data_IF_713933110815
#
_entry.id   IF_713933110815
#
_cell.length_a   1.000
_cell.length_b   1.000
_cell.length_c   1.000
_cell.angle_alpha   90.00
_cell.angle_beta   90.00
_cell.angle_gamma   90.00
#
_symmetry.space_group_name_H-M   'P 1'
#
loop_
_entity.id
_entity.type
_entity.pdbx_description
1 polymer ?
#
# COMPACT_ATOMS: atom_id res chain seq x y z
N UNK A 1 2.53 18.65 25.85
CA UNK A 1 1.49 17.62 25.37
C UNK A 1 2.05 17.01 23.70
N UNK A 2 1.47 15.63 24.03
CA UNK A 2 1.85 15.06 23.13
C UNK A 2 0.77 14.52 22.15
N UNK A 3 0.83 14.36 20.90
CA UNK A 3 0.41 14.22 19.73
C UNK A 3 0.23 13.01 19.29
N UNK A 4 -0.89 11.92 19.17
CA UNK A 4 -0.52 10.91 18.26
C UNK A 4 -1.35 11.02 16.88
N UNK A 5 -0.98 10.44 15.44
CA UNK A 5 -1.48 10.73 14.63
C UNK A 5 -1.95 9.40 14.36
N UNK A 6 -3.15 9.02 14.10
CA UNK A 6 -3.63 7.37 13.72
C UNK A 6 -4.08 7.18 12.53
N UNK A 7 -3.71 5.68 11.69
CA UNK A 7 -4.48 5.86 10.62
C UNK A 7 -5.56 4.03 10.71
N UNK A 8 -6.76 4.48 10.63
CA UNK A 8 -8.05 3.37 11.15
C UNK A 8 -8.57 3.01 9.77
N UNK A 9 -7.88 1.54 9.51
CA UNK A 9 -8.95 1.17 8.05
C UNK A 9 -10.45 0.06 8.73
N UNK A 10 -11.28 0.03 8.07
CA UNK A 10 -12.71 -0.37 8.08
C UNK A 10 -12.55 -1.33 7.24
N UNK A 11 -12.11 -2.91 7.42
CA UNK A 11 -12.60 -3.36 6.14
C UNK A 11 -14.08 -3.83 6.23
N UNK A 12 -15.01 -4.36 4.83
CA UNK A 12 -15.98 -4.87 4.36
C UNK A 12 -17.04 -5.53 5.67
N UNK A 13 -16.14 -5.99 6.68
CA UNK A 13 -16.74 -7.19 7.56
C UNK A 13 -16.68 -6.13 9.16
N UNK A 14 -16.11 -4.84 9.09
CA UNK A 14 -16.83 -4.08 10.00
C UNK A 14 -15.09 -4.15 11.18
N UNK A 15 -13.97 -5.21 10.68
CA UNK A 15 -13.00 -5.28 11.34
C UNK A 15 -11.78 -4.32 11.03
N UNK A 16 -11.19 -3.52 12.56
CA UNK A 16 -10.46 -2.67 12.35
C UNK A 16 -8.46 -2.98 11.90
N UNK A 17 -7.90 -2.45 11.53
CA UNK A 17 -6.33 -2.36 11.69
C UNK A 17 -6.17 -0.77 11.78
N UNK A 18 -5.29 -0.80 12.98
CA UNK A 18 -4.78 0.71 12.89
C UNK A 18 -3.27 1.16 13.03
N UNK A 19 -2.52 2.15 12.65
CA UNK A 19 -1.16 2.20 12.32
C UNK A 19 -0.95 3.68 13.10
N UNK A 20 0.10 3.58 13.77
CA UNK A 20 0.48 5.32 14.08
C UNK A 20 1.54 5.72 12.68
N UNK A 21 1.36 6.81 12.95
CA UNK A 21 1.85 7.32 11.22
C UNK A 21 2.82 8.56 12.22
N UNK A 22 2.50 8.97 13.18
CA UNK A 22 3.25 9.95 13.65
C UNK A 22 2.94 10.34 15.59
N UNK A 23 4.21 10.66 16.05
CA UNK A 23 4.08 11.45 17.76
C UNK A 23 4.88 12.39 17.06
N UNK A 24 4.24 13.09 18.06
CA UNK A 24 4.95 14.49 17.76
C UNK A 24 4.45 15.29 19.86
N UNK A 25 5.84 16.02 19.84
CA UNK A 25 5.29 16.60 21.20
C UNK A 25 5.65 17.59 21.35
N UNK A 26 5.03 18.70 22.31
CA UNK A 26 5.00 20.38 22.32
C UNK A 26 4.66 21.14 23.51
N UNK A 27 6.18 21.60 24.01
CA UNK A 27 5.96 21.99 25.26
C UNK A 27 5.53 23.74 25.11
N UNK A 28 6.13 24.60 24.10
CA UNK A 28 6.06 25.35 24.58
C UNK A 28 5.46 26.19 23.42
N UNK A 29 4.08 27.57 23.03
CA UNK A 29 4.09 27.73 22.28
C UNK A 29 4.88 29.27 21.73
N UNK A 30 5.12 29.34 20.53
CA UNK A 30 5.93 29.92 19.61
C UNK A 30 6.03 29.36 18.06
N UNK A 31 6.15 30.57 17.21
CA UNK A 31 5.79 30.89 16.23
C UNK A 31 6.11 29.26 15.37
N UNK A 32 7.70 28.97 15.72
CA UNK A 32 8.24 27.68 15.58
C UNK A 32 7.84 26.51 15.66
N UNK A 33 7.05 26.45 16.81
CA UNK A 33 6.45 25.10 17.40
C UNK A 33 4.78 25.46 17.04
N UNK A 34 4.30 26.19 16.35
CA UNK A 34 2.91 26.41 16.40
C UNK A 34 2.65 25.23 14.61
N UNK A 35 1.55 24.40 15.34
CA UNK A 35 1.22 23.42 14.30
C UNK A 35 2.18 22.57 13.68
N UNK A 36 1.61 22.04 12.52
CA UNK A 36 2.84 20.88 11.76
C UNK A 36 3.95 21.71 11.11
N UNK A 37 5.13 21.06 11.59
CA UNK A 37 6.38 21.66 10.36
C UNK A 37 5.83 21.21 9.09
N UNK A 38 6.62 21.36 7.87
CA UNK A 38 6.24 21.10 6.60
C UNK A 38 6.91 19.16 6.76
N UNK A 39 8.01 19.15 7.50
CA UNK A 39 8.35 17.49 7.63
C UNK A 39 7.75 16.88 8.60
N UNK A 40 6.88 17.43 9.10
CA UNK A 40 5.79 16.40 9.83
C UNK A 40 4.45 16.27 9.43
N UNK A 41 4.56 17.27 8.23
CA UNK A 41 3.35 16.89 7.17
C UNK A 41 3.41 15.91 6.48
N UNK A 42 4.66 16.22 5.90
CA UNK A 42 5.35 14.99 4.79
C UNK A 42 5.44 13.94 5.16
N UNK A 43 5.83 13.42 6.70
CA UNK A 43 6.22 12.47 7.27
C UNK A 43 4.77 11.63 7.79
N UNK A 44 3.76 12.46 7.99
CA UNK A 44 2.10 11.72 8.44
C UNK A 44 1.88 11.79 6.54
N UNK A 45 2.09 12.44 5.74
CA UNK A 45 1.20 11.90 4.29
C UNK A 45 2.09 10.63 4.04
N UNK A 46 3.19 10.66 4.13
CA UNK A 46 4.46 9.36 3.56
C UNK A 46 3.47 8.18 4.13
N UNK A 47 3.30 8.15 5.61
CA UNK A 47 3.28 7.09 6.30
C UNK A 47 1.05 6.95 6.32
N UNK A 48 0.42 7.48 6.02
CA UNK A 48 -0.64 8.09 5.72
C UNK A 48 -0.98 6.55 4.45
N UNK A 49 0.15 7.52 3.07
CA UNK A 49 -0.05 6.54 2.12
C UNK A 49 0.55 5.30 2.34
N UNK A 50 1.57 5.30 2.85
CA UNK A 50 1.80 3.63 2.96
C UNK A 50 1.14 2.47 3.49
N UNK A 51 0.21 2.99 4.51
CA UNK A 51 -0.57 2.26 5.16
C UNK A 51 -2.21 1.94 4.40
N UNK A 52 -2.28 3.02 3.94
CA UNK A 52 -3.73 2.66 2.96
C UNK A 52 -3.00 1.67 1.43
N UNK A 53 -2.02 1.84 0.93
CA UNK A 53 -1.54 1.00 0.10
C UNK A 53 -1.60 -0.67 0.54
N UNK A 54 -0.56 -0.09 1.40
CA UNK A 54 -0.49 -1.93 2.33
C UNK A 54 -1.97 -2.84 2.11
N UNK A 55 -3.07 -1.60 2.61
CA UNK A 55 -4.49 -2.46 3.14
C UNK A 55 -5.02 -2.74 2.18
N UNK A 56 -4.79 -1.73 1.19
CA UNK A 56 -5.50 -2.52 -0.21
C UNK A 56 -4.78 -3.00 -1.05
N UNK A 57 -3.36 -3.18 -1.32
CA UNK A 57 -2.87 -4.48 -1.75
C UNK A 57 -3.04 -5.59 -1.13
N UNK A 58 -2.89 -5.89 0.26
CA UNK A 58 -3.22 -6.92 0.98
C UNK A 58 -4.93 -7.37 0.40
N UNK A 59 -5.61 -6.49 0.34
CA UNK A 59 -7.06 -7.41 0.37
C UNK A 59 -7.40 -7.62 -1.09
N UNK A 60 -6.30 -6.49 -2.18
CA UNK A 60 -6.77 -7.66 -3.44
C UNK A 60 -6.26 -8.90 -3.78
N UNK A 61 -5.42 -9.38 -2.79
CA UNK A 61 -4.18 -10.69 -3.04
C UNK A 61 -4.76 -11.55 -2.52
N UNK A 62 -5.20 -11.31 -1.17
CA UNK A 62 -6.67 -11.91 -0.71
C UNK A 62 -8.05 -12.49 -1.55
N UNK A 63 -8.82 -11.42 -2.26
CA UNK A 63 -9.83 -11.88 -2.68
C UNK A 63 -9.01 -13.04 -4.21
N UNK A 64 -8.29 -12.30 -4.61
CA UNK A 64 -7.52 -13.59 -5.72
C UNK A 64 -6.78 -14.32 -6.12
N UNK A 65 -6.86 -14.78 -4.10
CA UNK A 65 -5.24 -15.80 -3.84
C UNK A 65 -6.53 -17.29 -4.48
N UNK A 66 -7.64 -17.27 -4.97
CA UNK A 66 -8.26 -18.42 -4.95
C UNK A 66 -8.33 -18.79 -6.55
N UNK A 67 -8.31 -19.81 -7.24
CA UNK A 67 -8.46 -20.21 -8.66
C UNK A 67 -10.27 -19.78 -8.77
N UNK A 68 -10.77 -18.94 -9.70
CA UNK A 68 -12.00 -18.79 -10.20
C UNK A 68 -12.72 -19.95 -10.62
N UNK A 69 -12.32 -20.73 -11.05
CA UNK A 69 -12.16 -21.91 -11.82
C UNK A 69 -12.97 -23.08 -10.90
N UNK A 70 -11.47 -23.64 -10.11
CA UNK A 70 -11.39 -24.73 -9.29
C UNK A 70 -11.69 -24.59 -7.79
N UNK A 71 -11.45 -23.21 -7.64
CA UNK A 71 -11.43 -22.55 -5.91
C UNK A 71 -10.18 -23.48 -5.41
N UNK A 72 -9.18 -23.88 -5.74
CA UNK A 72 -7.69 -23.85 -5.20
C UNK A 72 -6.94 -22.69 -5.13
N UNK A 73 -6.56 -22.85 -3.39
CA UNK A 73 -5.79 -21.77 -3.45
C UNK A 73 -4.35 -21.77 -4.30
N UNK A 74 -4.01 -20.66 -5.19
CA UNK A 74 -2.48 -20.43 -5.10
C UNK A 74 -1.64 -20.84 -4.75
N UNK A 75 -0.60 -21.23 -5.02
CA UNK A 75 0.73 -21.59 -4.23
C UNK A 75 1.44 -20.50 -4.74
N UNK A 76 2.02 -19.79 -3.39
CA UNK A 76 2.86 -18.55 -3.67
C UNK A 76 4.60 -19.42 -4.25
N UNK A 77 5.16 -18.98 -5.45
CA UNK A 77 6.28 -19.35 -5.80
C UNK A 77 7.52 -18.41 -4.86
N UNK A 78 7.07 -16.71 -5.14
CA UNK A 78 8.21 -16.03 -3.89
C UNK A 78 7.39 -15.06 -3.48
N UNK A 79 8.11 -14.04 -2.59
CA UNK A 79 8.03 -13.14 -2.25
C UNK A 79 8.49 -11.79 -2.86
N UNK A 80 7.76 -10.80 -3.15
CA UNK A 80 8.46 -9.98 -3.80
C UNK A 80 7.68 -8.50 -3.65
N UNK A 81 8.84 -7.91 -3.74
CA UNK A 81 8.11 -6.03 -3.57
C UNK A 81 8.64 -5.23 -4.91
N UNK A 82 7.67 -4.50 -5.15
CA UNK A 82 7.96 -3.47 -6.17
C UNK A 82 7.76 -2.08 -5.49
N UNK A 83 8.57 -1.11 -6.10
CA UNK A 83 7.95 0.41 -5.36
C UNK A 83 7.57 1.26 -6.51
N UNK A 84 6.27 1.74 -6.37
CA UNK A 84 5.82 3.11 -7.19
C UNK A 84 5.99 4.04 -6.43
N UNK A 85 6.51 5.21 -7.30
CA UNK A 85 6.58 6.84 -7.44
C UNK A 85 5.72 7.43 -7.22
N UNK A 86 5.17 7.96 -5.63
CA UNK A 86 3.89 8.75 -5.53
C UNK A 86 4.27 10.37 -5.60
N UNK A 87 3.00 11.14 -5.39
CA UNK A 87 3.78 12.21 -4.78
C UNK A 87 4.24 12.42 -3.49
N UNK A 88 3.84 11.54 -2.32
CA UNK A 88 4.52 11.83 -0.94
C UNK A 88 5.46 10.44 -0.88
N UNK A 89 5.78 10.27 -2.09
CA UNK A 89 7.17 9.45 -2.33
C UNK A 89 7.15 8.10 -2.32
N UNK A 90 8.07 7.15 -2.13
CA UNK A 90 8.04 5.96 -2.92
C UNK A 90 7.13 5.18 -1.51
N UNK A 91 6.34 4.00 -2.24
CA UNK A 91 5.77 3.21 -1.77
C UNK A 91 6.25 1.78 -2.25
N UNK A 92 6.68 0.95 -1.01
CA UNK A 92 6.95 -0.32 -1.54
C UNK A 92 5.35 -1.23 -1.43
N UNK A 93 5.35 -2.10 -2.29
CA UNK A 93 3.83 -2.65 -3.17
C UNK A 93 4.49 -4.22 -2.90
N UNK A 94 3.29 -5.18 -2.14
CA UNK A 94 3.35 -6.40 -2.59
C UNK A 94 3.38 -6.51 -3.69
N UNK A 95 4.61 -7.66 -4.65
CA UNK A 95 4.38 -8.52 -6.09
C UNK A 95 4.80 -9.70 -6.11
N UNK A 96 3.97 -10.89 -5.34
CA UNK A 96 4.51 -11.94 -5.37
C UNK A 96 3.99 -12.61 -6.65
N UNK A 97 4.65 -13.69 -6.79
CA UNK A 97 4.61 -14.59 -7.70
C UNK A 97 4.06 -15.90 -7.67
N UNK A 98 2.75 -16.04 -7.91
CA UNK A 98 2.11 -17.41 -7.87
C UNK A 98 2.05 -18.40 -8.76
N UNK A 99 2.11 -19.83 -8.52
CA UNK A 99 1.90 -20.70 -9.61
C UNK A 99 0.43 -20.61 -9.92
N UNK A 100 0.15 -20.99 -11.35
CA UNK A 100 -1.21 -21.56 -11.67
C UNK A 100 -1.49 -22.77 -10.95
N UNK A 101 -2.49 -22.83 -10.85
CA UNK A 101 -3.44 -24.37 -10.52
C UNK A 101 -3.46 -25.34 -11.51
N UNK A 102 -3.97 -26.76 -11.57
CA UNK A 102 -3.37 -27.71 -12.25
C UNK A 102 -4.44 -27.54 -13.06
N UNK A 103 -5.67 -26.76 -13.04
CA UNK A 103 -7.37 -26.69 -14.13
C UNK A 103 -6.40 -25.54 -15.26
N UNK A 104 -5.79 -24.51 -14.85
CA UNK A 104 -5.12 -23.60 -16.16
C UNK A 104 -3.83 -24.14 -16.71
N UNK A 105 -3.70 -24.87 -17.71
CA UNK A 105 -2.98 -25.73 -18.40
C UNK A 105 -2.34 -24.42 -19.63
N UNK A 106 -3.15 -23.79 -19.61
CA UNK A 106 -2.39 -22.75 -20.68
C UNK A 106 -1.84 -21.98 -20.06
N UNK A 107 -0.90 -21.23 -21.02
CA UNK A 107 -0.09 -19.88 -20.25
C UNK A 107 1.07 -20.67 -19.55
N UNK A 108 1.91 -19.77 -19.02
CA UNK A 108 3.13 -19.91 -17.82
C UNK A 108 2.44 -20.39 -17.14
N UNK A 109 3.37 -21.32 -16.13
CA UNK A 109 3.55 -21.79 -14.97
C UNK A 109 3.15 -20.86 -13.44
N UNK A 110 3.52 -19.62 -13.56
CA UNK A 110 3.84 -18.39 -12.89
C UNK A 110 3.19 -17.08 -13.37
N UNK A 111 2.69 -16.61 -12.34
CA UNK A 111 2.37 -15.22 -13.00
C UNK A 111 2.65 -14.36 -11.62
N UNK A 112 2.27 -12.69 -11.75
CA UNK A 112 2.15 -12.18 -11.17
C UNK A 112 0.75 -11.36 -10.86
N UNK A 113 -0.10 -11.48 -10.08
CA UNK A 113 -1.37 -11.04 -9.95
C UNK A 113 -1.56 -9.81 -9.70
N UNK A 114 -0.84 -8.92 -9.28
CA UNK A 114 -0.53 -7.50 -9.38
C UNK A 114 -0.62 -6.61 -11.01
N UNK A 115 -0.05 -7.76 -11.77
CA UNK A 115 0.39 -6.95 -13.12
C UNK A 115 -1.79 -6.46 -13.51
N UNK A 116 -2.47 -6.99 -13.08
CA UNK A 116 -3.69 -6.33 -14.04
C UNK A 116 -3.93 -4.93 -13.56
N UNK A 117 -3.01 -4.52 -12.25
CA UNK A 117 -3.01 -2.66 -12.06
C UNK A 117 -2.19 -2.12 -12.31
N UNK A 118 -0.79 -3.04 -12.10
CA UNK A 118 0.47 -2.62 -11.67
C UNK A 118 1.63 -2.21 -12.70
N UNK A 119 0.66 -1.47 -13.88
CA UNK A 119 1.28 -0.71 -15.17
C UNK A 119 2.08 -0.09 -15.27
N UNK A 120 2.74 0.44 -14.16
CA UNK A 120 4.07 1.43 -14.36
C UNK A 120 4.31 1.55 -12.84
N UNK A 121 5.69 2.34 -12.80
CA UNK A 121 5.79 2.54 -11.37
C UNK A 121 5.34 3.88 -10.61
N UNK A 122 4.75 4.83 -11.51
CA UNK A 122 4.83 6.17 -11.28
C UNK A 122 3.23 6.40 -10.84
N UNK A 123 3.40 6.93 -9.87
CA UNK A 123 1.21 7.43 -9.78
C UNK A 123 0.76 8.26 -10.86
N UNK A 124 -0.22 8.44 -11.30
CA UNK A 124 -0.97 9.53 -11.83
C UNK A 124 -0.36 10.64 -11.83
N UNK A 125 -0.78 10.92 -10.51
CA UNK A 125 -0.67 12.46 -10.03
C UNK A 125 0.40 12.87 -10.19
N UNK A 126 1.61 11.83 -9.95
CA UNK A 126 2.93 12.18 -9.59
C UNK A 126 3.49 12.15 -11.50
N UNK A 127 3.24 11.80 -11.94
CA UNK A 127 3.20 11.51 -13.77
C UNK A 127 3.04 13.16 -14.17
N UNK A 128 1.57 13.60 -13.96
CA UNK A 128 0.63 14.75 -14.19
C UNK A 128 1.81 16.01 -13.77
N UNK A 129 2.45 16.06 -12.11
CA UNK A 129 3.48 16.89 -11.76
C UNK A 129 4.65 16.66 -12.57
N UNK A 130 5.02 15.88 -13.03
CA UNK A 130 6.53 15.98 -13.69
C UNK A 130 6.65 16.23 -15.40
N UNK A 131 5.26 16.36 -15.28
CA UNK A 131 5.35 16.98 -16.98
C UNK A 131 5.00 18.42 -16.56
N UNK A 132 4.37 18.99 -15.87
CA UNK A 132 4.11 20.69 -15.39
C UNK A 132 5.65 21.30 -15.44
#
# INVERSE_FOLDING_TARGET
>A
MKFRVEVICVNEGGAEERREVMEMERRELATETLGLSLAEGKAILRGVQDFVASQQISEDLRRRRSCPNCGQRYHSKEAGTSTVETVFGPVAVANPRWERCSCQREGPKTFRPTATWLMGRTSPERLYLETK
#
